data_IF_393992899325
#
_entry.id   IF_393992899325
#
_cell.length_a   1.000
_cell.length_b   1.000
_cell.length_c   1.000
_cell.angle_alpha   90.00
_cell.angle_beta   90.00
_cell.angle_gamma   90.00
#
_symmetry.space_group_name_H-M   'P 1'
#
loop_
_entity.id
_entity.type
_entity.pdbx_description
1 polymer ?
#
# COMPACT_ATOMS: atom_id res chain seq x y z
N UNK A 1 18.03 22.54 9.25
CA UNK A 1 17.52 23.39 7.79
C UNK A 1 17.48 24.29 6.99
N UNK A 2 18.37 24.69 6.33
CA UNK A 2 18.87 26.05 5.81
C UNK A 2 18.72 26.26 4.51
N UNK A 3 18.98 27.61 3.43
CA UNK A 3 18.70 27.28 2.19
C UNK A 3 19.66 26.46 1.64
N UNK A 4 20.71 25.98 1.69
CA UNK A 4 21.66 25.50 0.95
C UNK A 4 21.50 23.72 0.99
N UNK A 5 21.13 23.39 2.01
CA UNK A 5 20.08 22.35 2.40
C UNK A 5 19.32 21.69 1.64
N UNK A 6 17.84 22.81 1.53
CA UNK A 6 16.98 23.08 0.28
C UNK A 6 17.79 22.79 -0.75
N UNK A 7 18.37 23.40 -1.53
CA UNK A 7 19.01 23.29 -3.30
C UNK A 7 19.85 22.72 -3.28
N UNK A 8 20.51 21.78 -2.68
CA UNK A 8 20.72 19.98 -2.14
C UNK A 8 19.90 19.14 -2.31
N UNK A 9 18.97 19.60 -1.58
CA UNK A 9 17.85 18.40 -1.64
C UNK A 9 17.01 18.44 -3.24
N UNK A 10 17.31 19.80 -3.54
CA UNK A 10 16.13 19.91 -5.09
C UNK A 10 15.93 19.22 -6.76
N UNK A 11 17.02 18.42 -6.58
CA UNK A 11 17.35 17.60 -7.77
C UNK A 11 16.31 16.57 -7.52
N UNK A 12 16.59 15.39 -5.85
CA UNK A 12 15.59 14.64 -5.81
C UNK A 12 14.36 15.12 -6.12
N UNK A 13 13.67 15.74 -5.70
CA UNK A 13 12.48 16.31 -5.73
C UNK A 13 11.68 15.88 -6.79
N UNK A 14 12.14 16.19 -8.46
CA UNK A 14 12.04 15.71 -9.47
C UNK A 14 11.65 14.41 -9.82
N UNK A 15 12.59 13.12 -9.41
CA UNK A 15 12.42 12.01 -9.20
C UNK A 15 11.80 11.23 -8.39
N UNK A 16 10.94 12.15 -7.51
CA UNK A 16 10.51 11.80 -6.11
C UNK A 16 8.95 11.16 -6.30
N UNK A 17 8.91 9.98 -6.23
CA UNK A 17 7.44 8.99 -6.71
C UNK A 17 7.36 8.75 -5.11
N UNK A 18 5.52 7.66 -5.23
CA UNK A 18 5.46 7.41 -4.61
C UNK A 18 5.79 5.94 -3.87
N UNK A 19 6.22 5.24 -4.71
CA UNK A 19 7.58 4.22 -4.77
C UNK A 19 8.46 4.34 -4.11
N UNK A 20 9.28 5.81 -3.45
CA UNK A 20 10.45 6.37 -2.67
C UNK A 20 10.24 6.34 -1.70
N UNK A 21 8.88 6.46 -1.00
CA UNK A 21 7.88 6.86 0.21
C UNK A 21 7.71 5.45 0.98
N UNK A 22 8.47 5.55 1.99
CA UNK A 22 7.44 4.09 3.27
C UNK A 22 7.08 4.56 3.72
N UNK A 23 5.96 4.12 4.39
CA UNK A 23 5.42 4.10 5.97
C UNK A 23 5.59 2.97 6.74
N UNK A 24 6.21 3.67 8.11
CA UNK A 24 6.31 2.56 9.51
C UNK A 24 5.63 3.30 10.32
N UNK A 25 4.82 1.98 11.19
CA UNK A 25 3.97 2.65 12.50
C UNK A 25 4.74 1.92 13.53
N UNK A 26 5.15 2.59 14.78
CA UNK A 26 5.33 2.29 15.75
C UNK A 26 4.32 1.92 16.74
N UNK A 27 3.80 1.07 16.91
CA UNK A 27 2.62 0.29 17.68
C UNK A 27 3.24 -1.05 17.98
N UNK A 28 2.47 -2.10 18.88
CA UNK A 28 2.53 -3.12 19.03
C UNK A 28 3.14 -3.88 17.76
N UNK A 29 3.79 -4.90 18.08
CA UNK A 29 4.88 -5.25 18.77
C UNK A 29 6.04 -4.38 19.14
N UNK A 30 6.46 -3.31 18.53
CA UNK A 30 7.17 -2.59 18.73
C UNK A 30 7.53 -1.56 20.07
N UNK A 31 6.02 -1.30 20.43
CA UNK A 31 6.00 -0.94 21.87
C UNK A 31 4.90 -1.51 22.62
N UNK A 32 5.34 -1.37 24.10
CA UNK A 32 4.17 -1.48 24.81
C UNK A 32 3.22 -0.59 25.97
N UNK A 33 1.73 -0.33 25.84
CA UNK A 33 1.33 0.50 26.77
C UNK A 33 2.04 0.46 28.37
N UNK A 34 2.09 1.38 28.85
CA UNK A 34 2.60 1.31 30.38
C UNK A 34 2.10 2.95 30.62
N UNK A 35 1.68 2.94 32.25
CA UNK A 35 0.97 4.06 32.60
C UNK A 35 2.22 4.67 33.88
N UNK A 36 2.70 5.81 33.76
CA UNK A 36 3.76 6.29 34.76
C UNK A 36 2.97 6.35 36.01
N UNK A 37 4.03 6.26 37.72
CA UNK A 37 3.35 6.89 38.49
C UNK A 37 2.48 7.51 38.84
N UNK A 38 2.89 9.16 38.24
CA UNK A 38 1.76 10.01 37.74
C UNK A 38 0.78 10.14 36.75
N UNK A 39 0.21 8.98 36.50
CA UNK A 39 -1.10 8.46 35.83
C UNK A 39 -0.53 8.84 34.29
N UNK A 40 0.80 9.07 33.99
CA UNK A 40 0.40 9.88 32.61
C UNK A 40 0.70 8.12 31.86
N UNK A 41 -0.28 8.46 30.46
CA UNK A 41 -0.04 7.17 29.26
C UNK A 41 0.73 7.23 28.60
N UNK A 42 2.04 6.27 28.57
CA UNK A 42 3.24 6.36 27.83
C UNK A 42 3.17 4.94 26.47
N UNK A 43 4.22 4.69 25.92
CA UNK A 43 4.69 3.71 24.97
C UNK A 43 6.31 3.40 25.52
N UNK A 44 6.21 1.96 26.25
CA UNK A 44 7.51 1.75 26.31
C UNK A 44 8.56 1.18 24.71
N UNK A 45 9.76 1.42 24.62
CA UNK A 45 10.10 0.69 23.06
C UNK A 45 10.29 -0.80 23.53
N UNK A 46 9.96 -1.63 22.42
CA UNK A 46 10.60 -2.99 22.71
C UNK A 46 11.56 -3.42 21.89
N UNK A 47 12.46 -4.91 21.50
CA UNK A 47 13.66 -5.07 21.33
C UNK A 47 13.40 -5.00 19.14
N UNK A 48 12.04 -5.14 18.72
CA UNK A 48 12.00 -4.94 17.91
C UNK A 48 11.98 -3.24 17.09
N UNK A 49 11.79 -2.30 17.60
CA UNK A 49 11.84 -0.89 17.47
C UNK A 49 13.34 -0.30 16.42
N UNK A 50 14.13 -1.23 17.31
CA UNK A 50 15.43 -0.28 16.80
C UNK A 50 15.87 -0.94 15.34
N UNK A 51 15.50 -2.40 15.30
CA UNK A 51 15.42 -2.92 13.76
C UNK A 51 14.42 -2.20 12.80
N UNK A 52 13.25 -1.81 13.84
CA UNK A 52 12.17 -1.20 12.62
C UNK A 52 12.62 0.02 12.13
N UNK A 53 13.87 0.89 12.94
CA UNK A 53 14.05 2.48 12.35
C UNK A 53 15.42 2.02 11.79
N UNK A 54 16.33 0.91 11.99
CA UNK A 54 17.20 0.84 10.99
C UNK A 54 16.95 0.50 9.71
N UNK A 55 15.76 -0.25 9.51
CA UNK A 55 14.63 -0.78 8.01
C UNK A 55 14.47 1.08 7.24
N UNK A 56 13.71 1.43 8.20
CA UNK A 56 13.28 2.86 7.71
C UNK A 56 14.47 3.79 7.67
N UNK A 57 15.76 4.01 7.53
CA UNK A 57 16.50 4.90 7.33
C UNK A 57 16.99 3.90 6.24
N UNK A 58 17.26 3.03 5.74
CA UNK A 58 17.70 1.74 4.43
C UNK A 58 17.35 2.41 3.27
N UNK A 59 17.80 2.76 1.99
CA UNK A 59 17.27 2.29 1.01
C UNK A 59 16.63 0.79 0.65
N UNK A 60 15.39 1.27 0.67
CA UNK A 60 14.74 0.02 -0.01
C UNK A 60 15.18 -0.93 -1.41
N UNK A 61 15.17 -2.03 -1.63
CA UNK A 61 15.58 -2.90 -2.58
C UNK A 61 14.92 -3.40 -3.36
N UNK A 62 13.35 -2.91 -3.03
CA UNK A 62 12.12 -3.11 -3.48
C UNK A 62 11.46 -1.93 -4.42
N UNK A 63 12.08 -0.73 -4.51
CA UNK A 63 11.37 0.63 -5.01
C UNK A 63 10.92 0.50 -6.27
N UNK A 64 12.13 0.51 -6.62
CA UNK A 64 12.49 0.61 -8.66
C UNK A 64 10.83 -0.76 -9.13
N UNK A 65 10.97 -1.83 -8.49
CA UNK A 65 10.29 -2.32 -8.96
C UNK A 65 9.27 -2.25 -8.89
N UNK A 66 8.43 -2.30 -7.63
CA UNK A 66 7.41 -1.97 -7.31
C UNK A 66 7.21 -0.47 -8.22
N UNK A 67 7.71 0.52 -8.44
CA UNK A 67 6.95 1.98 -9.12
C UNK A 67 6.83 1.29 -10.70
N UNK A 68 7.18 0.51 -10.90
CA UNK A 68 6.93 0.08 -12.41
C UNK A 68 5.41 -0.53 -12.91
N UNK A 69 4.87 -0.99 -11.61
CA UNK A 69 3.76 -1.56 -11.48
C UNK A 69 2.63 -0.28 -11.33
N UNK A 70 1.57 -0.86 -12.60
CA UNK A 70 0.18 -0.20 -12.47
C UNK A 70 -1.11 -1.05 -12.18
N UNK A 71 -1.62 -0.32 -11.19
CA UNK A 71 -2.79 -0.87 -10.60
C UNK A 71 -3.74 0.24 -10.94
N UNK A 72 -5.20 -0.39 -11.41
CA UNK A 72 -6.42 0.19 -11.57
C UNK A 72 -7.27 0.15 -10.13
N UNK A 73 -7.93 0.81 -9.49
CA UNK A 73 -8.50 0.69 -8.31
C UNK A 73 -10.05 1.30 -9.09
N UNK A 74 -11.20 0.58 -8.48
CA UNK A 74 -12.43 0.22 -9.25
C UNK A 74 -13.82 0.13 -7.96
N UNK A 75 -14.95 0.86 -7.46
CA UNK A 75 -15.14 0.46 -6.66
C UNK A 75 -16.62 0.14 -6.67
N UNK A 76 -16.32 -1.03 -6.86
CA UNK A 76 -17.79 -2.21 -7.19
C UNK A 76 -18.58 -2.40 -5.81
N UNK A 77 -18.89 -1.68 -5.13
CA UNK A 77 -19.58 -1.60 -3.66
C UNK A 77 -20.81 -0.31 -3.75
N UNK A 78 -21.70 -0.34 -2.87
CA UNK A 78 -21.92 1.08 -2.70
C UNK A 78 -21.70 2.15 -1.19
N UNK A 79 -20.53 1.47 -1.10
CA UNK A 79 -20.02 2.56 0.14
C UNK A 79 -18.59 3.39 -0.92
N UNK A 80 -19.21 5.00 -0.52
CA UNK A 80 -18.36 5.54 -1.64
C UNK A 80 -16.49 5.67 -1.33
N UNK A 81 -16.31 5.89 -2.06
CA UNK A 81 -14.64 6.65 -2.33
C UNK A 81 -13.91 5.42 -1.59
N UNK A 82 -14.25 4.23 -1.55
CA UNK A 82 -13.82 3.06 -1.68
C UNK A 82 -12.42 2.76 -2.49
N UNK A 83 -12.91 2.96 -3.52
CA UNK A 83 -11.42 3.43 -4.42
C UNK A 83 -10.36 4.25 -4.51
N UNK A 84 -10.73 5.41 -3.68
CA UNK A 84 -9.72 6.30 -3.13
C UNK A 84 -8.88 5.80 -2.32
N UNK A 85 -9.47 5.44 -0.86
CA UNK A 85 -8.88 4.54 -0.32
C UNK A 85 -7.84 3.45 -0.45
N UNK A 86 -8.63 2.74 -1.25
CA UNK A 86 -7.55 1.69 -1.68
C UNK A 86 -6.41 2.33 -2.37
N UNK A 87 -6.53 2.92 -3.72
CA UNK A 87 -5.71 3.64 -4.30
C UNK A 87 -4.57 4.61 -3.24
N UNK A 88 -5.22 5.41 -2.26
CA UNK A 88 -3.83 5.84 -1.31
C UNK A 88 -3.66 5.12 -0.92
N UNK A 89 -3.62 3.35 -0.22
CA UNK A 89 -2.73 2.13 0.71
C UNK A 89 -2.38 1.35 -0.80
N UNK A 90 -2.11 1.60 -1.75
CA UNK A 90 -1.48 0.64 -2.87
C UNK A 90 -0.42 1.91 -3.47
N UNK A 91 -0.41 3.09 -3.14
CA UNK A 91 0.41 4.30 -3.52
C UNK A 91 1.60 4.43 -2.23
N UNK A 92 1.17 3.76 -0.89
CA UNK A 92 1.60 3.99 0.47
C UNK A 92 2.66 2.53 0.47
N UNK A 93 2.05 1.86 -0.49
CA UNK A 93 2.96 0.63 -0.95
C UNK A 93 3.98 0.45 -1.94
N UNK A 94 3.88 1.59 -2.81
CA UNK A 94 4.81 1.83 -3.75
C UNK A 94 4.36 1.59 -5.46
N UNK A 95 3.09 1.22 -5.44
CA UNK A 95 2.00 0.95 -6.76
C UNK A 95 2.17 2.51 -7.39
N UNK A 96 1.75 2.57 -8.64
CA UNK A 96 1.29 3.61 -9.61
C UNK A 96 0.14 3.14 -9.29
N UNK A 97 -1.04 4.19 -8.79
CA UNK A 97 -2.49 3.80 -8.97
C UNK A 97 -3.31 5.00 -9.89
N UNK A 98 -4.34 4.14 -10.44
CA UNK A 98 -5.12 4.65 -11.29
C UNK A 98 -6.81 4.79 -10.43
N UNK A 99 -7.81 5.39 -10.86
CA UNK A 99 -8.90 5.01 -10.08
C UNK A 99 -10.36 5.07 -11.77
N UNK A 100 -11.28 4.54 -11.66
CA UNK A 100 -12.01 4.33 -12.28
C UNK A 100 -13.27 4.24 -11.93
N UNK A 101 -14.64 4.36 -12.60
CA UNK A 101 -15.51 3.65 -11.97
C UNK A 101 -15.97 2.31 -12.59
N UNK A 102 -16.37 1.47 -11.86
CA UNK A 102 -16.75 0.15 -12.14
C UNK A 102 -18.45 -0.10 -12.77
N UNK A 103 -18.27 -1.42 -14.05
CA UNK A 103 -19.25 -1.16 -14.48
C UNK A 103 -20.32 -1.67 -13.86
N UNK A 104 -20.61 -1.99 -12.84
CA UNK A 104 -21.68 -1.90 -11.58
C UNK A 104 -21.30 -1.72 -9.99
N UNK A 105 -21.73 -1.69 -8.90
CA UNK A 105 -21.70 -1.61 -7.82
C UNK A 105 -21.95 -2.55 -6.60
N UNK A 106 -22.78 -3.72 -7.46
CA UNK A 106 -23.13 -4.78 -7.00
C UNK A 106 -22.32 -6.06 -6.43
N UNK A 107 -20.59 -5.93 -6.43
CA UNK A 107 -19.95 -6.74 -5.91
C UNK A 107 -19.72 -7.17 -4.61
N UNK A 108 -20.56 -8.32 -4.78
CA UNK A 108 -19.63 -9.06 -3.50
C UNK A 108 -18.98 -9.44 -2.84
N UNK A 109 -17.88 -9.67 -3.58
CA UNK A 109 -16.43 -10.23 -3.47
C UNK A 109 -15.42 -9.10 -4.39
N UNK A 110 -14.52 -8.78 -4.06
CA UNK A 110 -13.71 -8.52 -4.86
C UNK A 110 -13.24 -8.72 -5.89
N UNK A 111 -12.27 -8.48 -7.04
CA UNK A 111 -11.82 -9.38 -8.28
C UNK A 111 -10.42 -8.55 -8.83
N UNK A 112 -9.55 -9.55 -8.77
CA UNK A 112 -8.11 -8.82 -8.94
C UNK A 112 -8.42 -9.36 -10.93
N UNK A 113 -7.85 -7.98 -11.87
CA UNK A 113 -8.17 -8.44 -12.97
C UNK A 113 -6.25 -8.47 -12.93
N UNK A 114 -5.36 -9.29 -13.99
CA UNK A 114 -4.19 -9.79 -13.77
C UNK A 114 -3.97 -9.57 -15.56
N UNK A 115 -3.45 -8.41 -16.27
CA UNK A 115 -3.22 -7.97 -17.56
C UNK A 115 -1.28 -8.83 -18.11
N UNK A 116 -0.88 -8.91 -17.35
CA UNK A 116 0.47 -8.88 -17.85
C UNK A 116 0.65 -10.50 -18.22
N UNK A 117 1.87 -10.59 -19.24
CA UNK A 117 1.52 -11.58 -20.02
C UNK A 117 2.53 -12.56 -18.83
N UNK A 118 3.13 -12.27 -17.81
CA UNK A 118 3.91 -13.13 -17.16
C UNK A 118 2.67 -13.69 -15.97
N UNK A 119 1.80 -13.32 -15.49
CA UNK A 119 0.84 -13.31 -14.69
C UNK A 119 1.37 -13.99 -13.21
N UNK A 120 2.29 -13.30 -12.51
CA UNK A 120 2.82 -14.08 -11.69
C UNK A 120 1.83 -14.04 -10.45
N UNK A 121 2.10 -14.95 -9.67
CA UNK A 121 0.70 -15.53 -8.64
C UNK A 121 1.22 -14.84 -7.11
N UNK A 122 2.82 -14.47 -7.01
CA UNK A 122 3.06 -13.76 -5.96
C UNK A 122 2.90 -12.14 -6.30
N UNK A 123 3.09 -11.52 -7.46
CA UNK A 123 2.54 -10.18 -7.41
C UNK A 123 1.36 -10.04 -7.08
N UNK A 124 0.25 -10.70 -7.88
CA UNK A 124 -1.05 -10.74 -7.44
C UNK A 124 -1.49 -11.00 -6.17
N UNK A 125 -0.61 -12.22 -5.38
CA UNK A 125 -1.21 -12.03 -3.86
C UNK A 125 -0.61 -10.60 -3.52
N UNK A 126 0.47 -10.13 -3.77
CA UNK A 126 1.38 -9.04 -2.76
C UNK A 126 0.42 -7.83 -3.14
N UNK A 127 -0.64 -7.76 -3.98
CA UNK A 127 -1.54 -6.40 -3.99
C UNK A 127 -2.66 -6.67 -3.24
N UNK A 128 -3.00 -8.25 -3.34
CA UNK A 128 -3.97 -8.22 -2.32
C UNK A 128 -3.80 -8.60 -0.89
N UNK A 129 -2.75 -8.59 -0.68
CA UNK A 129 -2.18 -8.46 1.08
C UNK A 129 -2.28 -7.32 1.26
N UNK A 130 -1.59 -6.57 0.33
CA UNK A 130 -1.20 -4.93 0.90
C UNK A 130 -2.75 -4.00 0.76
N UNK A 131 -3.82 -5.21 0.41
CA UNK A 131 -5.36 -4.40 0.57
C UNK A 131 -5.61 -5.53 1.75
N UNK A 132 -5.40 -6.36 2.05
CA UNK A 132 -5.80 -7.06 3.73
C UNK A 132 -7.15 -7.17 2.31
N UNK A 133 -7.36 -8.23 1.66
CA UNK A 133 -8.53 -8.52 0.70
C UNK A 133 -8.50 -10.46 1.14
N UNK A 134 -8.82 -10.56 2.41
CA UNK A 134 -9.04 -12.37 2.30
C UNK A 134 -8.95 -13.21 1.34
N UNK A 135 -9.88 -12.72 0.62
CA UNK A 135 -10.29 -13.55 -0.70
C UNK A 135 -10.50 -12.48 -2.06
N UNK A 136 -9.53 -12.43 -3.13
CA UNK A 136 -10.45 -11.89 -4.25
C UNK A 136 -10.64 -12.89 -5.49
N UNK A 137 -11.80 -12.66 -6.09
CA UNK A 137 -11.38 -13.67 -7.69
C UNK A 137 -10.40 -12.97 -8.46
N UNK A 138 -9.35 -14.00 -8.41
CA UNK A 138 -8.25 -13.76 -9.59
C UNK A 138 -8.85 -14.13 -11.21
N UNK A 139 -8.66 -12.89 -11.93
CA UNK A 139 -8.98 -12.98 -13.67
C UNK A 139 -7.82 -13.17 -14.09
N UNK A 140 -7.38 -14.22 -14.93
CA UNK A 140 -6.15 -13.94 -15.93
C UNK A 140 -6.91 -13.22 -17.15
N UNK A 141 -6.26 -12.15 -17.41
CA UNK A 141 -6.64 -11.70 -18.76
C UNK A 141 -5.39 -10.92 -19.49
N UNK A 142 -4.55 -11.84 -20.11
CA UNK A 142 -3.09 -11.13 -20.43
C UNK A 142 -3.76 -9.98 -22.04
N UNK A 143 -2.99 -8.98 -21.39
CA UNK A 143 -3.05 -7.84 -22.85
C UNK A 143 -2.32 -7.12 -22.66
N UNK A 144 -1.41 -7.21 -23.64
CA UNK A 144 -0.09 -6.27 -23.99
C UNK A 144 0.08 -4.87 -24.12
N UNK A 145 -1.55 -4.54 -24.73
CA UNK A 145 -1.94 -3.12 -25.02
C UNK A 145 -2.89 -2.52 -24.00
N UNK A 146 -3.04 -3.42 -23.07
CA UNK A 146 -3.53 -2.39 -21.34
C UNK A 146 -2.73 -1.11 -21.36
N UNK A 147 -3.62 0.05 -20.82
CA UNK A 147 -2.65 0.63 -20.38
C UNK A 147 -2.37 0.83 -18.08
N UNK A 148 -2.70 -0.47 -17.82
CA UNK A 148 -2.87 -0.86 -16.51
C UNK A 148 -2.24 -2.42 -16.50
N UNK A 149 -1.55 -2.54 -15.54
CA UNK A 149 -0.82 -4.19 -15.41
C UNK A 149 -2.20 -5.04 -14.70
N UNK A 150 -2.67 -4.06 -14.04
CA UNK A 150 -3.35 -5.01 -12.74
C UNK A 150 -5.05 -4.08 -12.65
N UNK A 151 -5.77 -4.65 -12.69
CA UNK A 151 -7.31 -3.48 -12.25
C UNK A 151 -7.83 -4.62 -10.36
N UNK A 152 -8.03 -3.88 -9.79
CA UNK A 152 -8.83 -4.12 -8.49
C UNK A 152 -10.34 -3.59 -8.57
N UNK A 153 -11.03 -4.45 -8.31
CA UNK A 153 -12.90 -4.41 -8.36
C UNK A 153 -12.82 -4.40 -7.22
N UNK A 154 -13.52 -3.61 -5.77
CA UNK A 154 -13.44 -3.67 -4.69
C UNK A 154 -15.11 -3.74 -4.24
N UNK A 155 -15.21 -5.16 -3.50
CA UNK A 155 -16.63 -5.80 -3.54
C UNK A 155 -16.93 -5.16 -2.18
N UNK A 156 -18.53 -5.38 -1.84
CA UNK A 156 -18.87 -5.08 -0.52
C UNK A 156 -18.31 -5.40 0.74
N UNK A 157 -17.09 -6.69 0.55
CA UNK A 157 -16.33 -7.02 2.02
C UNK A 157 -15.14 -6.31 2.04
N UNK A 158 -14.73 -5.42 1.09
CA UNK A 158 -13.70 -4.80 1.40
C UNK A 158 -13.84 -3.50 2.33
N UNK A 159 -13.05 -4.28 3.65
CA UNK A 159 -13.05 -3.63 5.08
C UNK A 159 -11.24 -2.19 4.73
N UNK A 160 -11.44 -1.17 4.56
CA UNK A 160 -10.22 -0.13 4.32
C UNK A 160 -9.56 -0.36 5.74
N UNK A 161 -10.35 -0.21 6.85
CA UNK A 161 -9.68 -0.60 8.38
C UNK A 161 -8.71 -1.28 8.38
N UNK A 162 -7.45 -1.38 8.44
CA UNK A 162 -6.36 -1.91 8.46
C UNK A 162 -5.50 -1.96 9.91
N UNK A 163 -5.01 -2.85 10.26
CA UNK A 163 -4.08 -2.77 11.51
C UNK A 163 -2.45 -2.44 10.85
N UNK A 164 -2.26 -1.94 10.84
CA UNK A 164 -0.51 -1.29 9.71
C UNK A 164 0.61 -2.08 10.33
N UNK A 165 0.46 -2.58 11.27
CA UNK A 165 1.26 -3.92 11.89
C UNK A 165 1.50 -5.11 11.18
N UNK A 166 0.12 -5.32 10.44
CA UNK A 166 0.34 -6.46 10.12
C UNK A 166 0.57 -6.39 8.37
N UNK A 167 1.08 -5.24 7.87
CA UNK A 167 1.53 -5.19 6.50
C UNK A 167 3.24 -5.77 6.90
N UNK A 168 3.65 -6.96 5.93
CA UNK A 168 4.91 -6.85 5.33
C UNK A 168 5.77 -5.63 4.50
N UNK A 169 6.78 -5.68 5.38
CA UNK A 169 7.79 -4.09 4.82
C UNK A 169 8.95 -4.40 3.73
#
# INVERSE_FOLDING_TARGET
MGLNDLLSLSPYAVNFTNANIRSYYIRPPYVTGWTTPGGASVLLPQDGLQQMLIEATTLSTYASVRETITVEVQNGSHFNTMESLAASRLNYAGYQTSTSPADNQNYANSVLVDFTTTQDPTQRQTIIDVLGIYSANIISLPDPNSTTQYRVILGAEYEPCFKPEDLAH
#
